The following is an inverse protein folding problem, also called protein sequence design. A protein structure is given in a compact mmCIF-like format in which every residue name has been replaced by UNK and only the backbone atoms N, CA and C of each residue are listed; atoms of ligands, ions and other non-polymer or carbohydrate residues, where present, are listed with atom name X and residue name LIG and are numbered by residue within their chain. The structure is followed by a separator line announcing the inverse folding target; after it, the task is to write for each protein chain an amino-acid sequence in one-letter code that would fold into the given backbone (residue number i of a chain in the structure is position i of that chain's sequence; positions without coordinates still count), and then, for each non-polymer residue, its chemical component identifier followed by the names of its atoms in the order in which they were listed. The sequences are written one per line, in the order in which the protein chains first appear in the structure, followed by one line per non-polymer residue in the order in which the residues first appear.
data_IF_626954446099
#
_entry.id   IF_626954446099
#
_cell.length_a   1.000
_cell.length_b   1.000
_cell.length_c   1.000
_cell.angle_alpha   90.00
_cell.angle_beta   90.00
_cell.angle_gamma   90.00
#
_symmetry.space_group_name_H-M   'P 1'
#
loop_
_entity.id
_entity.type
_entity.pdbx_description
1 polymer ?
#
# COMPACT_ATOMS: atom_id res chain seq x y z
N UNK A 1 -1.11 -29.42 49.69
CA UNK A 1 -0.73 -29.18 48.34
C UNK A 1 -1.74 -30.28 47.38
N UNK A 2 -2.38 -31.40 47.82
CA UNK A 2 -3.29 -31.48 46.35
C UNK A 2 -4.09 -30.89 46.36
N UNK A 3 -4.99 -29.86 47.20
CA UNK A 3 -5.72 -28.57 46.64
C UNK A 3 -5.94 -27.88 46.32
N UNK A 4 -4.39 -27.20 46.27
CA UNK A 4 -3.75 -25.87 45.38
C UNK A 4 -3.17 -26.53 44.38
N UNK A 5 -2.79 -27.88 43.86
CA UNK A 5 -2.56 -28.30 42.73
C UNK A 5 -3.67 -28.46 41.67
N UNK A 6 -4.66 -29.27 42.36
CA UNK A 6 -6.20 -29.00 41.10
C UNK A 6 -6.64 -27.80 40.91
N UNK A 7 -6.43 -26.98 42.06
CA UNK A 7 -7.26 -25.59 41.90
C UNK A 7 -6.08 -24.58 40.41
N UNK A 8 -4.44 -24.77 40.40
CA UNK A 8 -3.91 -24.43 39.47
C UNK A 8 -4.10 -24.82 38.59
N UNK A 9 -3.79 -26.30 38.29
CA UNK A 9 -4.37 -26.96 37.04
C UNK A 9 -6.18 -26.46 36.04
N UNK A 10 -6.78 -26.60 36.93
CA UNK A 10 -8.26 -25.84 36.37
C UNK A 10 -8.07 -24.19 36.28
N UNK A 11 -7.13 -23.67 36.84
CA UNK A 11 -6.71 -22.50 36.31
C UNK A 11 -6.19 -22.06 35.03
N UNK A 12 -5.12 -23.15 34.79
CA UNK A 12 -4.74 -22.81 33.71
C UNK A 12 -5.00 -23.83 32.34
N UNK A 13 -6.16 -24.69 32.75
CA UNK A 13 -7.37 -25.41 31.93
C UNK A 13 -8.13 -23.98 31.02
N UNK A 14 -8.56 -23.65 31.96
CA UNK A 14 -9.39 -22.13 31.77
C UNK A 14 -8.74 -21.08 30.61
N UNK A 15 -7.29 -20.91 31.17
CA UNK A 15 -6.82 -20.31 30.71
C UNK A 15 -6.34 -20.88 28.92
N UNK A 16 -6.15 -22.17 29.16
CA UNK A 16 -5.50 -22.20 27.38
C UNK A 16 -7.09 -22.56 27.19
N UNK A 17 -7.80 -22.80 27.59
CA UNK A 17 -9.28 -22.53 26.64
C UNK A 17 -9.94 -21.04 26.10
N UNK A 18 -9.58 -20.12 26.95
CA UNK A 18 -9.93 -18.61 26.48
C UNK A 18 -9.04 -18.33 25.56
N UNK A 19 -7.50 -19.14 25.66
CA UNK A 19 -6.55 -18.72 24.37
C UNK A 19 -7.35 -19.44 22.90
N UNK A 20 -7.56 -20.59 23.10
CA UNK A 20 -8.56 -21.00 21.88
C UNK A 20 -10.01 -20.29 21.41
N UNK A 21 -10.22 -19.39 21.76
CA UNK A 21 -11.70 -18.92 21.66
C UNK A 21 -11.40 -17.69 20.99
N UNK A 22 -10.38 -17.03 21.44
CA UNK A 22 -10.34 -15.71 19.88
C UNK A 22 -9.85 -15.87 18.81
N UNK A 23 -11.07 -15.66 17.92
CA UNK A 23 -10.89 -15.55 16.67
C UNK A 23 -9.81 -14.73 16.10
N UNK A 24 -8.56 -15.16 15.78
CA UNK A 24 -7.74 -14.66 15.04
C UNK A 24 -8.21 -13.41 14.28
N UNK A 25 -8.80 -12.48 14.35
CA UNK A 25 -8.99 -11.41 13.31
C UNK A 25 -7.87 -11.30 12.12
N UNK A 26 -7.98 -12.12 11.26
CA UNK A 26 -7.06 -11.54 9.78
C UNK A 26 -7.70 -10.32 10.04
N UNK A 27 -7.17 -9.25 10.30
CA UNK A 27 -6.96 -8.09 9.36
C UNK A 27 -6.18 -7.66 8.10
N UNK A 28 -6.83 -8.43 7.14
CA UNK A 28 -5.79 -8.19 6.37
C UNK A 28 -5.05 -6.98 5.86
N UNK A 29 -3.89 -6.91 6.17
CA UNK A 29 -2.74 -6.30 5.56
C UNK A 29 -3.17 -5.98 4.82
N UNK A 30 -3.95 -4.84 4.08
CA UNK A 30 -4.08 -4.35 2.71
C UNK A 30 -2.90 -4.49 2.13
N UNK A 31 -2.42 -5.83 0.61
CA UNK A 31 -0.77 -5.88 0.66
C UNK A 31 -0.52 -4.86 -0.07
N UNK A 32 0.88 -4.68 -1.05
CA UNK A 32 1.32 -4.19 -0.90
C UNK A 32 0.55 -3.67 -2.85
N UNK A 33 0.07 -2.50 -3.33
CA UNK A 33 -0.33 -2.59 -4.32
C UNK A 33 0.81 -2.54 -5.49
N UNK A 34 1.88 -1.58 -5.17
CA UNK A 34 3.01 -1.71 -5.99
C UNK A 34 3.68 -1.58 -5.52
N UNK A 35 5.19 -1.66 -6.25
CA UNK A 35 6.73 -1.54 -5.59
C UNK A 35 7.66 -0.67 -6.44
N UNK A 36 8.61 -0.29 -5.64
CA UNK A 36 9.93 -0.06 -6.57
C UNK A 36 10.77 -0.83 -7.10
N UNK A 37 11.41 -1.01 -8.39
CA UNK A 37 11.76 -2.36 -9.01
C UNK A 37 13.37 -1.76 -7.82
N UNK A 38 14.29 -1.25 -8.44
CA UNK A 38 15.35 -1.01 -7.94
C UNK A 38 15.44 -0.76 -6.78
N UNK A 39 14.27 -0.72 -5.78
CA UNK A 39 15.16 -0.77 -4.19
C UNK A 39 14.26 -2.07 -3.57
N UNK A 40 13.39 -3.03 -4.53
CA UNK A 40 12.40 -3.93 -3.89
C UNK A 40 11.36 -3.70 -2.82
N UNK A 41 11.01 -2.43 -2.69
CA UNK A 41 10.14 -2.15 -1.81
C UNK A 41 8.73 -1.84 -2.07
N UNK A 42 7.73 -2.69 -1.47
CA UNK A 42 6.50 -2.74 -1.54
C UNK A 42 5.78 -1.51 -0.75
N UNK A 43 4.55 -0.90 -1.44
CA UNK A 43 3.86 0.14 -1.07
C UNK A 43 2.22 -0.36 -0.86
N UNK A 44 2.02 0.26 -0.06
CA UNK A 44 0.16 -0.54 -0.13
C UNK A 44 -0.58 1.07 -1.27
N UNK A 45 0.01 2.01 -0.98
CA UNK A 45 -0.45 2.69 -2.12
C UNK A 45 0.11 3.00 -3.27
N UNK A 46 -0.58 3.73 -3.75
CA UNK A 46 0.01 4.59 -5.28
C UNK A 46 0.78 5.71 -4.60
N UNK A 47 -0.13 6.77 -4.29
CA UNK A 47 0.36 8.02 -3.81
C UNK A 47 1.91 7.63 -2.64
N UNK A 48 2.14 6.54 -2.05
CA UNK A 48 3.10 6.46 -1.38
C UNK A 48 4.40 5.90 -2.22
N UNK A 49 4.48 5.16 -2.99
CA UNK A 49 5.33 5.10 -4.39
C UNK A 49 5.73 6.51 -4.96
N UNK A 50 4.74 7.14 -5.39
CA UNK A 50 4.48 8.49 -5.96
C UNK A 50 5.82 9.68 -5.54
N UNK A 51 5.63 9.64 -3.70
CA UNK A 51 6.08 10.31 -2.83
C UNK A 51 7.71 10.00 -2.99
N UNK A 52 7.90 8.39 -2.90
CA UNK A 52 9.05 7.91 -2.58
C UNK A 52 10.50 7.71 -4.22
N UNK A 53 9.46 7.69 -5.30
CA UNK A 53 9.93 7.18 -6.37
C UNK A 53 11.17 8.81 -6.30
N UNK A 54 11.96 8.00 -7.26
CA UNK A 54 13.34 8.65 -7.46
C UNK A 54 13.43 8.58 -8.81
N UNK A 55 14.32 10.19 -9.48
CA UNK A 55 14.65 10.30 -11.00
C UNK A 55 14.91 8.80 -11.94
N UNK A 56 14.78 8.19 -12.73
CA UNK A 56 15.31 7.12 -13.49
C UNK A 56 14.69 5.60 -13.05
N UNK A 57 13.65 5.42 -11.95
CA UNK A 57 13.16 4.64 -11.04
C UNK A 57 12.28 4.43 -11.59
N UNK A 58 11.68 3.08 -11.62
CA UNK A 58 10.30 2.12 -11.94
C UNK A 58 9.55 1.72 -10.79
N UNK A 59 8.08 2.68 -10.98
CA UNK A 59 7.04 1.67 -10.18
C UNK A 59 6.55 0.19 -10.83
N UNK A 60 6.29 -0.47 -10.35
CA UNK A 60 6.13 -1.64 -11.19
C UNK A 60 4.56 -2.15 -9.94
N UNK A 61 3.12 -2.78 -11.10
CA UNK A 61 1.94 -2.89 -10.27
C UNK A 61 2.19 -4.45 -9.90
N UNK A 62 1.34 -4.55 -8.96
CA UNK A 62 1.23 -6.12 -8.41
C UNK A 62 -0.56 -6.39 -8.30
N UNK A 63 -1.05 -5.37 -8.54
CA UNK A 63 -2.40 -5.26 -8.63
C UNK A 63 -2.77 -4.65 -9.52
N UNK A 64 -4.67 -4.24 -10.20
CA UNK A 64 -4.90 -3.53 -10.65
C UNK A 64 -5.29 -2.25 -9.68
N UNK A 65 -5.36 -0.57 -10.00
CA UNK A 65 -4.89 0.44 -9.50
C UNK A 65 -6.58 1.45 -9.50
N UNK A 66 -7.45 1.65 -9.12
CA UNK A 66 -8.00 2.37 -9.78
C UNK A 66 -7.41 3.75 -8.23
N UNK A 67 -7.43 4.87 -9.28
CA UNK A 67 -6.45 6.26 -8.79
C UNK A 67 -7.41 7.22 -9.07
N UNK A 68 -7.77 7.90 -7.99
CA UNK A 68 -8.96 8.74 -8.22
C UNK A 68 -8.60 10.12 -8.13
N UNK A 69 -6.84 10.18 -8.04
CA UNK A 69 -6.30 11.10 -8.00
C UNK A 69 -5.18 12.12 -9.22
N UNK A 70 -4.81 12.81 -9.06
CA UNK A 70 -3.89 13.24 -10.01
C UNK A 70 -2.39 12.49 -10.60
N UNK A 71 -2.16 12.30 -11.46
CA UNK A 71 -0.21 11.72 -10.93
C UNK A 71 0.30 13.10 -11.48
N UNK A 72 1.05 14.02 -10.85
CA UNK A 72 2.49 14.76 -11.53
C UNK A 72 3.61 14.44 -11.24
N UNK A 73 4.30 14.29 -12.64
CA UNK A 73 5.73 14.00 -12.72
C UNK A 73 6.41 15.20 -12.91
N UNK A 74 7.16 16.01 -12.48
CA UNK A 74 7.70 17.38 -12.65
C UNK A 74 9.52 16.94 -12.46
N UNK A 75 10.16 17.59 -13.26
CA UNK A 75 11.57 17.23 -13.66
C UNK A 75 12.22 16.10 -13.02
N UNK A 76 11.70 15.20 -13.47
CA UNK A 76 11.98 13.20 -13.02
C UNK A 76 11.96 12.19 -14.54
N UNK A 77 12.18 11.49 -14.57
CA UNK A 77 11.92 10.27 -15.43
C UNK A 77 11.81 9.43 -14.62
N UNK A 78 9.97 8.54 -14.85
CA UNK A 78 9.85 7.82 -14.14
C UNK A 78 9.28 6.69 -15.11
N UNK A 79 9.20 5.38 -14.81
CA UNK A 79 8.87 4.54 -15.51
C UNK A 79 7.62 3.81 -14.66
N UNK A 80 6.30 3.47 -15.43
CA UNK A 80 5.24 3.05 -14.87
C UNK A 80 4.99 1.41 -15.43
N UNK A 81 5.71 0.25 -14.36
CA UNK A 81 5.50 -1.17 -15.02
C UNK A 81 4.15 -1.64 -14.93
N UNK A 82 3.18 -1.78 -16.13
CA UNK A 82 1.86 -1.81 -15.14
C UNK A 82 2.04 -3.84 -15.36
N UNK A 83 2.93 -4.42 -15.45
CA UNK A 83 3.11 -6.04 -15.09
C UNK A 83 1.75 -6.78 -15.48
N UNK A 84 0.86 -6.17 -16.56
CA UNK A 84 -0.38 -7.21 -16.88
C UNK A 84 -0.89 -6.12 -16.17
N UNK A 85 -1.56 -5.57 -15.06
CA UNK A 85 -2.82 -4.81 -14.61
C UNK A 85 -2.79 -3.58 -15.09
N UNK A 86 -3.99 -3.21 -14.44
CA UNK A 86 -4.24 -1.61 -15.07
C UNK A 86 -4.44 -0.79 -13.87
N UNK A 87 -3.86 0.45 -14.70
CA UNK A 87 -4.11 1.54 -14.12
C UNK A 87 -4.91 2.90 -14.43
N UNK A 88 -6.02 2.90 -13.49
CA UNK A 88 -6.96 3.37 -14.13
C UNK A 88 -7.37 5.20 -12.93
N UNK A 89 -6.92 5.89 -14.00
CA UNK A 89 -6.56 7.03 -13.67
C UNK A 89 -8.20 8.13 -13.82
N UNK A 90 -8.50 8.41 -12.67
CA UNK A 90 -9.81 9.33 -12.61
C UNK A 90 -9.63 10.59 -12.01
N UNK A 91 -9.05 12.21 -12.39
CA UNK A 91 -9.08 13.12 -11.56
C UNK A 91 -10.51 13.61 -11.97
N UNK A 92 -10.69 14.03 -10.38
CA UNK A 92 -12.36 14.49 -10.45
C UNK A 92 -11.72 16.68 -9.99
N UNK A 93 -10.58 16.07 -9.88
CA UNK A 93 -10.00 17.73 -9.46
C UNK A 93 -10.77 18.76 -10.51
N UNK A 94 -11.08 20.13 -10.02
CA UNK A 94 -11.04 20.98 -10.96
C UNK A 94 -10.23 22.26 -10.18
N UNK A 95 -9.55 22.29 -10.90
CA UNK A 95 -8.63 23.56 -10.34
C UNK A 95 -7.74 24.80 -11.51
N UNK A 96 -7.54 25.64 -11.04
CA UNK A 96 -7.42 26.67 -11.83
C UNK A 96 -6.21 26.59 -12.62
N UNK A 97 -5.14 25.31 -12.38
CA UNK A 97 -4.06 25.27 -13.36
C UNK A 97 -4.62 23.82 -14.27
N UNK A 98 -3.52 23.58 -15.31
CA UNK A 98 -3.65 22.72 -16.09
C UNK A 98 -3.25 21.32 -14.98
N UNK A 99 -2.14 21.62 -14.43
CA UNK A 99 -1.85 20.26 -13.81
C UNK A 99 -2.84 19.72 -12.61
N UNK A 100 -4.00 20.19 -11.96
CA UNK A 100 -5.02 20.31 -11.04
C UNK A 100 -5.43 19.97 -11.87
N UNK A 101 -5.89 19.67 -13.39
CA UNK A 101 -7.17 19.35 -13.82
C UNK A 101 -6.92 18.00 -14.90
N UNK A 102 -5.35 17.38 -14.59
CA UNK A 102 -5.39 16.50 -15.25
C UNK A 102 -5.33 15.04 -14.90
N UNK A 103 -5.42 14.14 -14.94
CA UNK A 103 -5.29 12.47 -14.81
C UNK A 103 -3.61 12.70 -14.75
N UNK A 104 -2.55 12.86 -15.52
CA UNK A 104 -1.33 12.73 -15.44
C UNK A 104 -1.02 14.19 -16.04
N UNK A 105 -0.17 14.88 -15.08
CA UNK A 105 0.67 16.41 -15.58
C UNK A 105 2.28 15.98 -15.64
N UNK A 106 2.77 16.05 -16.66
CA UNK A 106 4.26 15.90 -17.16
C UNK A 106 5.07 17.17 -17.28
N UNK A 107 5.75 17.71 -16.37
CA UNK A 107 6.57 19.05 -17.15
C UNK A 107 8.39 17.92 -16.55
N UNK A 108 8.76 18.91 -17.73
CA UNK A 108 10.41 18.43 -17.74
C UNK A 108 10.91 20.19 -18.15
N UNK A 109 11.83 20.37 -16.99
CA UNK A 109 12.92 21.21 -17.26
C UNK A 109 14.36 21.17 -18.36
N UNK A 110 13.50 21.98 -19.26
CA UNK A 110 14.37 22.37 -20.32
C UNK A 110 15.64 22.93 -19.73
N UNK A 111 16.68 22.40 -19.67
CA UNK A 111 17.93 23.17 -19.19
C UNK A 111 18.49 24.11 -20.49
#
# INVERSE_FOLDING_TARGET
MKGVLKKTLSMLLVLCVMSTFMPFYVLAAEGDVCEIVETTVGYPTLDAALTTVQNGQTIRLLKDINYSSGISIVDKSITFNLNGFNLDVVSTAIGDTYAENCGLYVEGNSA
#
